data_IF_446516547954
#
_entry.id   IF_446516547954
#
_cell.length_a   1.000
_cell.length_b   1.000
_cell.length_c   1.000
_cell.angle_alpha   90.00
_cell.angle_beta   90.00
_cell.angle_gamma   90.00
#
_symmetry.space_group_name_H-M   'P 1'
#
loop_
_entity.id
_entity.type
_entity.pdbx_description
1 polymer ?
#
# COMPACT_ATOMS: atom_id res chain seq x y z
N UNK A 1 -14.37 -20.87 -13.63
CA UNK A 1 -13.75 -19.53 -12.62
C UNK A 1 -12.27 -18.91 -13.22
N UNK A 2 -12.12 -17.98 -13.47
CA UNK A 2 -10.93 -17.85 -14.72
C UNK A 2 -9.93 -18.00 -13.19
N UNK A 3 -8.45 -17.97 -13.74
CA UNK A 3 -7.69 -18.26 -12.25
C UNK A 3 -7.08 -16.57 -12.09
N UNK A 4 -7.27 -15.27 -13.40
CA UNK A 4 -7.06 -14.36 -12.59
C UNK A 4 -8.38 -13.68 -11.75
N UNK A 5 -9.41 -14.14 -11.61
CA UNK A 5 -10.73 -13.56 -10.84
C UNK A 5 -10.32 -14.19 -9.37
N UNK A 6 -9.68 -15.63 -9.26
CA UNK A 6 -9.45 -15.82 -8.15
C UNK A 6 -8.51 -15.14 -7.31
N UNK A 7 -7.00 -15.17 -8.38
CA UNK A 7 -5.80 -14.70 -7.71
C UNK A 7 -6.35 -12.70 -7.32
N UNK A 8 -7.20 -12.15 -7.95
CA UNK A 8 -8.10 -10.67 -7.44
C UNK A 8 -8.59 -10.76 -6.11
N UNK A 9 -9.73 -11.51 -6.08
CA UNK A 9 -10.27 -12.44 -4.93
C UNK A 9 -9.27 -12.11 -3.40
N UNK A 10 -7.97 -13.28 -3.64
CA UNK A 10 -7.41 -13.50 -2.71
C UNK A 10 -6.62 -12.20 -2.29
N UNK A 11 -5.99 -11.65 -3.36
CA UNK A 11 -5.35 -10.47 -3.28
C UNK A 11 -6.09 -9.33 -2.34
N UNK A 12 -6.98 -9.25 -3.08
CA UNK A 12 -8.01 -7.85 -1.98
C UNK A 12 -8.21 -8.09 0.00
N UNK A 13 -8.53 -9.55 -0.42
CA UNK A 13 -8.34 -9.96 1.25
C UNK A 13 -7.47 -10.02 1.65
N UNK A 14 -6.25 -10.52 1.52
CA UNK A 14 -5.28 -9.85 1.87
C UNK A 14 -4.48 -8.67 2.23
N UNK A 15 -4.69 -7.57 0.89
CA UNK A 15 -4.76 -6.61 1.17
C UNK A 15 -5.64 -5.81 2.63
N UNK A 16 -6.81 -5.92 2.79
CA UNK A 16 -7.96 -5.53 3.81
C UNK A 16 -7.66 -6.33 5.29
N UNK A 17 -7.09 -7.68 5.26
CA UNK A 17 -6.66 -8.13 5.92
C UNK A 17 -4.99 -7.20 6.81
N UNK A 18 -4.16 -7.03 6.09
CA UNK A 18 -2.76 -6.21 6.44
C UNK A 18 -3.06 -4.83 6.88
N UNK A 19 -3.90 -4.40 5.76
CA UNK A 19 -4.40 -2.92 6.63
C UNK A 19 -5.36 -2.97 7.40
N UNK A 20 -5.96 -3.79 8.42
CA UNK A 20 -6.55 -4.17 9.33
C UNK A 20 -5.42 -4.29 10.51
N UNK A 21 -4.75 -5.22 10.35
CA UNK A 21 -3.49 -5.35 11.08
C UNK A 21 -2.57 -4.46 11.21
N UNK A 22 -2.44 -2.95 10.65
CA UNK A 22 -1.63 -2.20 10.60
C UNK A 22 -2.65 -1.38 11.06
N UNK A 23 -3.66 -0.74 11.19
CA UNK A 23 -5.11 -0.09 12.51
C UNK A 23 -4.43 -0.78 13.71
N UNK A 24 -4.27 -1.81 13.73
CA UNK A 24 -4.62 -2.25 14.90
C UNK A 24 -3.07 -1.81 15.65
N UNK A 25 -2.16 -1.61 14.88
CA UNK A 25 -1.03 -1.67 15.51
C UNK A 25 -0.34 -0.24 15.53
N UNK A 26 -1.45 0.53 16.02
CA UNK A 26 -1.77 2.00 16.28
C UNK A 26 -0.61 2.37 17.46
N UNK A 27 -0.12 3.72 17.31
CA UNK A 27 0.85 3.67 18.80
C UNK A 27 -0.15 5.09 19.24
N UNK A 28 -0.46 5.88 18.42
CA UNK A 28 -1.32 7.08 18.74
C UNK A 28 -2.84 6.77 18.32
N UNK A 29 -3.90 7.06 19.28
CA UNK A 29 -4.85 7.36 18.25
C UNK A 29 -5.43 8.73 17.53
N UNK A 30 -5.20 8.70 16.45
CA UNK A 30 -5.53 9.80 15.10
C UNK A 30 -6.59 9.51 14.31
N UNK A 31 -7.12 11.00 14.32
CA UNK A 31 -8.28 10.40 13.85
C UNK A 31 -7.76 10.30 11.78
N UNK A 32 -9.19 9.46 11.84
CA UNK A 32 -9.16 8.84 10.23
C UNK A 32 -7.84 8.49 10.03
N UNK A 33 -7.31 7.46 10.87
CA UNK A 33 -6.20 6.36 10.90
C UNK A 33 -6.22 5.96 9.77
N UNK A 34 -7.64 5.40 9.29
CA UNK A 34 -7.76 4.27 8.55
C UNK A 34 -7.53 4.02 7.00
N UNK A 35 -8.34 5.58 6.60
CA UNK A 35 -7.97 6.23 5.39
C UNK A 35 -6.87 6.74 5.20
N UNK A 36 -6.20 7.09 5.96
CA UNK A 36 -5.04 7.81 6.01
C UNK A 36 -4.41 6.28 4.94
N UNK A 37 -4.21 5.53 6.03
CA UNK A 37 -3.19 3.92 5.51
C UNK A 37 -3.86 3.81 4.13
N UNK A 38 -4.96 3.47 3.94
CA UNK A 38 -5.25 3.07 2.47
C UNK A 38 -4.92 4.38 1.88
N UNK A 39 -4.89 5.36 1.80
CA UNK A 39 -4.33 6.84 1.08
C UNK A 39 -2.32 6.27 0.85
N UNK A 40 -1.94 5.87 1.92
CA UNK A 40 -0.48 5.41 2.05
C UNK A 40 -0.67 4.05 1.04
N UNK A 41 -1.15 3.23 1.39
CA UNK A 41 -1.05 2.05 0.39
C UNK A 41 -1.23 2.10 -0.70
N UNK A 42 -2.56 3.10 -1.52
CA UNK A 42 -2.28 3.33 -2.71
C UNK A 42 -1.06 4.12 -2.98
N UNK A 43 -0.93 4.66 -2.35
CA UNK A 43 0.38 5.91 -2.61
C UNK A 43 2.05 4.61 -3.30
N UNK A 44 2.02 4.14 -2.67
CA UNK A 44 2.43 2.95 -2.73
C UNK A 44 2.39 1.76 -4.09
N UNK A 45 1.53 1.77 -4.07
CA UNK A 45 0.79 1.39 -5.22
C UNK A 45 0.95 1.60 -6.65
N UNK A 46 0.97 2.92 -6.85
CA UNK A 46 0.68 3.95 -7.78
C UNK A 46 2.30 3.92 -8.76
N UNK A 47 2.28 3.72 -9.74
CA UNK A 47 3.44 3.38 -10.53
C UNK A 47 3.16 3.85 -12.21
N UNK A 48 4.16 4.05 -13.05
CA UNK A 48 4.71 5.04 -14.02
C UNK A 48 5.42 4.26 -14.92
N UNK A 49 5.12 3.37 -16.30
CA UNK A 49 5.32 2.77 -17.28
C UNK A 49 6.15 3.31 -18.15
N UNK A 50 7.04 4.29 -18.25
CA UNK A 50 8.19 4.78 -19.56
C UNK A 50 8.90 3.60 -19.76
N UNK A 51 9.23 2.80 -20.37
CA UNK A 51 10.31 1.84 -20.97
C UNK A 51 10.24 0.97 -19.82
N UNK A 52 10.92 1.78 -18.33
CA UNK A 52 10.78 0.76 -17.29
C UNK A 52 9.66 1.15 -16.06
N UNK A 53 9.29 0.41 -15.27
CA UNK A 53 8.20 0.44 -14.09
C UNK A 53 8.81 1.69 -13.47
N UNK A 54 8.71 2.51 -13.29
CA UNK A 54 8.81 3.32 -12.20
C UNK A 54 7.42 3.71 -10.76
N UNK A 55 8.20 3.37 -9.73
CA UNK A 55 6.96 3.48 -8.40
C UNK A 55 7.10 4.98 -8.41
N UNK A 56 6.60 5.66 -9.13
CA UNK A 56 6.33 7.00 -8.70
C UNK A 56 5.41 7.29 -7.26
N UNK A 57 4.54 6.78 -7.29
CA UNK A 57 4.01 7.25 -5.68
C UNK A 57 4.58 6.84 -4.91
N UNK A 58 5.20 5.75 -4.65
CA UNK A 58 6.39 5.28 -3.63
C UNK A 58 7.11 6.54 -3.50
N UNK A 59 7.90 6.70 -4.57
CA UNK A 59 9.13 8.11 -4.48
C UNK A 59 8.15 9.43 -4.00
N UNK A 60 6.90 10.20 -4.33
CA UNK A 60 6.61 10.97 -3.90
C UNK A 60 6.34 10.71 -2.35
N UNK A 61 5.98 9.69 -1.99
CA UNK A 61 5.64 9.25 -0.22
C UNK A 61 7.15 9.38 0.36
N UNK A 62 8.61 9.30 -0.18
CA UNK A 62 9.70 9.18 0.56
C UNK A 62 9.84 10.36 0.56
N UNK A 63 9.52 11.53 -0.58
CA UNK A 63 10.35 12.73 -0.48
C UNK A 63 8.95 13.73 -0.14
N UNK A 64 7.42 14.03 -0.16
CA UNK A 64 6.91 14.62 0.52
C UNK A 64 5.89 14.39 1.89
N UNK A 65 6.47 13.07 2.11
CA UNK A 65 5.37 12.62 3.36
C UNK A 65 5.90 12.35 4.36
N UNK A 66 6.25 13.50 5.26
CA UNK A 66 6.95 12.46 6.65
C UNK A 66 6.28 12.87 7.84
N UNK A 67 4.93 11.99 7.93
CA UNK A 67 4.19 11.44 8.92
C UNK A 67 4.92 11.64 10.72
N UNK A 68 4.24 12.64 11.12
CA UNK A 68 4.77 13.18 12.57
C UNK A 68 4.06 11.82 13.67
N UNK A 69 2.95 11.69 13.46
CA UNK A 69 2.23 10.27 14.36
C UNK A 69 2.21 8.90 13.36
N UNK A 70 2.10 7.84 14.19
CA UNK A 70 1.99 6.62 13.75
C UNK A 70 3.18 6.22 12.41
N UNK A 71 4.31 7.10 12.17
CA UNK A 71 5.10 6.72 11.25
C UNK A 71 5.47 5.41 10.57
N UNK A 72 5.75 4.99 11.71
CA UNK A 72 6.02 3.45 11.50
C UNK A 72 4.95 2.57 10.42
N UNK A 73 3.34 2.67 10.95
CA UNK A 73 2.72 1.93 10.44
C UNK A 73 1.90 2.49 9.07
N UNK A 74 1.85 4.41 8.82
CA UNK A 74 1.62 4.45 7.71
C UNK A 74 3.15 4.38 6.58
N UNK A 75 4.53 4.25 7.15
CA UNK A 75 5.45 3.76 6.07
C UNK A 75 5.16 2.54 5.66
N UNK A 76 4.96 1.25 6.96
CA UNK A 76 4.61 0.21 6.24
C UNK A 76 3.34 0.05 5.20
N UNK A 77 2.26 0.96 5.82
CA UNK A 77 1.62 0.90 4.22
C UNK A 77 2.00 0.78 3.24
N UNK A 78 2.74 2.47 2.93
CA UNK A 78 2.86 2.38 1.41
C UNK A 78 4.71 1.43 1.17
N UNK A 79 5.00 0.90 1.82
CA UNK A 79 5.86 0.29 1.39
C UNK A 79 5.29 -1.20 1.13
N UNK A 80 3.76 -1.53 2.10
CA UNK A 80 3.00 -2.90 1.36
C UNK A 80 2.41 -2.27 0.09
N UNK A 81 1.73 -1.31 -0.07
CA UNK A 81 1.66 -1.00 -1.38
C UNK A 81 2.62 -1.31 -2.66
N UNK A 82 3.94 -0.70 -2.51
CA UNK A 82 4.61 -1.14 -3.43
C UNK A 82 5.69 -2.44 -3.45
N UNK A 83 5.31 -3.23 -2.68
CA UNK A 83 5.24 -4.83 -2.89
C UNK A 83 4.04 -5.48 -3.70
N UNK A 84 3.04 -4.99 -3.26
CA UNK A 84 1.82 -5.84 -4.33
C UNK A 84 1.97 -4.85 -5.44
N UNK A 85 2.03 -3.81 -5.84
CA UNK A 85 2.35 -3.66 -6.99
C UNK A 85 3.72 -4.52 -7.87
N UNK A 86 5.02 -4.56 -7.31
CA UNK A 86 6.05 -5.17 -7.81
C UNK A 86 5.72 -6.47 -7.70
N UNK A 87 4.33 -7.71 -7.22
CA UNK A 87 4.07 -9.08 -7.10
C UNK A 87 2.85 -8.76 -7.94
N UNK A 88 1.88 -8.15 -8.65
CA UNK A 88 0.81 -7.56 -9.11
C UNK A 88 1.81 -7.78 -10.73
N UNK A 89 2.85 -6.97 -10.86
CA UNK A 89 3.51 -7.10 -12.41
C UNK A 89 4.42 -8.06 -12.93
N UNK A 90 4.44 -9.18 -11.31
CA UNK A 90 5.00 -10.07 -11.68
C UNK A 90 3.81 -11.86 -12.33
N UNK A 91 3.41 -11.19 -11.36
CA UNK A 91 1.50 -12.78 -12.02
C UNK A 91 0.99 -12.05 -13.32
N UNK A 92 0.93 -11.01 -13.56
CA UNK A 92 -0.19 -10.46 -14.66
C UNK A 92 1.22 -10.24 -15.88
#
# INVERSE_FOLDING_TARGET
>A
MNWNFNVSIISTIVVIFVLILFYRNRDEDEGYLGLKLVGYYILGTFNLKVGILIPIGFIIWLLLFHPKTNRTIKRYSAIFGLLMMLLGHWIF
#
